data_IF_119544962194
#
_entry.id   IF_119544962194
#
_cell.length_a   1.000
_cell.length_b   1.000
_cell.length_c   1.000
_cell.angle_alpha   90.00
_cell.angle_beta   90.00
_cell.angle_gamma   90.00
#
_symmetry.space_group_name_H-M   'P 1'
#
loop_
_entity.id
_entity.type
_entity.pdbx_description
1 polymer ?
#
# COMPACT_ATOMS: atom_id res chain seq x y z
N UNK A 1 -10.29 -0.13 37.60
CA UNK A 1 -9.62 0.96 37.36
C UNK A 1 -8.04 0.21 36.68
N UNK A 2 -8.10 0.31 35.16
CA UNK A 2 -6.78 0.64 34.44
C UNK A 2 -5.69 -1.18 34.73
N UNK A 3 -5.46 -1.88 33.72
CA UNK A 3 -4.39 -2.94 33.64
C UNK A 3 -4.41 -2.99 32.32
N UNK A 4 -3.95 -2.63 31.23
CA UNK A 4 -2.58 -2.62 30.33
C UNK A 4 -3.18 -3.86 29.67
N UNK A 5 -3.43 -3.18 27.84
CA UNK A 5 -3.08 -3.95 26.33
C UNK A 5 -2.10 -4.96 26.61
N UNK A 6 -1.99 -5.72 26.23
CA UNK A 6 -0.87 -6.76 25.98
C UNK A 6 -0.05 -6.65 24.85
N UNK A 7 0.09 -5.11 24.19
CA UNK A 7 1.38 -5.32 22.77
C UNK A 7 2.35 -6.26 23.24
N UNK A 8 2.46 -7.34 23.35
CA UNK A 8 3.24 -8.39 23.69
C UNK A 8 4.01 -9.55 22.27
N UNK A 9 5.13 -8.83 22.15
CA UNK A 9 6.65 -9.50 21.65
C UNK A 9 6.28 -9.85 20.56
N UNK A 10 7.23 -8.74 19.97
CA UNK A 10 7.75 -9.40 18.13
C UNK A 10 8.48 -10.61 18.44
N UNK A 11 8.86 -11.15 18.14
CA UNK A 11 9.27 -12.69 17.75
C UNK A 11 10.48 -12.36 16.77
N UNK A 12 11.62 -12.06 17.10
CA UNK A 12 12.19 -12.27 15.64
C UNK A 12 12.95 -13.22 15.75
N UNK A 13 12.69 -14.11 14.83
CA UNK A 13 13.38 -15.43 14.03
C UNK A 13 13.76 -15.65 12.94
N UNK A 14 14.52 -14.77 12.66
CA UNK A 14 15.35 -14.86 11.28
C UNK A 14 14.87 -14.82 9.88
N UNK A 15 15.11 -13.67 9.70
CA UNK A 15 15.12 -13.06 8.11
C UNK A 15 16.07 -12.22 8.25
N UNK A 16 17.26 -12.04 7.62
CA UNK A 16 18.24 -11.43 7.66
C UNK A 16 17.90 -10.51 6.31
N UNK A 17 17.04 -9.49 6.61
CA UNK A 17 16.78 -8.13 6.19
C UNK A 17 17.76 -7.56 6.45
N UNK A 18 19.14 -6.89 5.11
CA UNK A 18 19.99 -6.13 5.25
C UNK A 18 19.50 -4.53 5.71
N UNK A 19 20.18 -4.26 6.82
CA UNK A 19 20.08 -2.91 6.71
C UNK A 19 20.22 -2.14 6.28
N UNK A 20 19.13 -1.70 5.46
CA UNK A 20 18.76 -0.63 4.08
C UNK A 20 18.28 0.74 5.08
N UNK A 21 18.87 1.68 5.63
CA UNK A 21 18.42 2.90 5.97
C UNK A 21 17.87 3.83 5.20
N UNK A 22 17.82 3.57 3.94
CA UNK A 22 17.46 4.91 3.12
C UNK A 22 16.20 4.57 2.73
N UNK A 23 14.98 5.38 2.65
CA UNK A 23 13.81 5.02 2.17
C UNK A 23 13.50 5.56 1.08
N UNK A 24 13.61 4.08 0.77
CA UNK A 24 13.74 3.59 -0.71
C UNK A 24 11.99 4.44 -1.55
N UNK A 25 11.99 5.20 -2.81
CA UNK A 25 10.76 5.15 -3.24
C UNK A 25 10.56 4.02 -3.91
N UNK A 26 9.00 3.61 -4.16
CA UNK A 26 8.71 2.41 -4.54
C UNK A 26 9.06 2.49 -5.96
N UNK A 27 9.49 3.49 -7.32
CA UNK A 27 10.19 3.60 -8.07
C UNK A 27 11.07 2.79 -8.78
N UNK A 28 11.86 3.08 -7.13
CA UNK A 28 13.67 2.50 -7.31
C UNK A 28 13.43 0.74 -6.68
N UNK A 29 12.65 0.43 -6.13
CA UNK A 29 12.24 -0.90 -5.75
C UNK A 29 11.82 -1.22 -7.18
N UNK A 30 10.63 -1.22 -7.81
CA UNK A 30 10.46 -1.97 -9.07
C UNK A 30 11.70 -1.97 -10.35
N UNK A 31 12.92 -0.90 -10.30
CA UNK A 31 14.01 -1.62 -10.73
C UNK A 31 14.61 -2.74 -10.49
N UNK A 32 14.45 -3.35 -9.34
CA UNK A 32 14.85 -4.24 -8.90
C UNK A 32 14.15 -5.56 -9.30
N UNK A 33 13.05 -5.66 -10.50
CA UNK A 33 12.08 -6.78 -11.13
C UNK A 33 11.13 -6.90 -10.05
N UNK A 34 10.84 -6.26 -8.92
CA UNK A 34 9.22 -6.58 -8.01
C UNK A 34 8.29 -5.48 -9.39
N UNK A 35 7.10 -6.00 -9.29
CA UNK A 35 5.89 -5.39 -9.74
C UNK A 35 5.49 -4.26 -8.45
N UNK A 36 4.41 -3.78 -9.66
CA UNK A 36 4.44 -2.19 -8.99
C UNK A 36 3.55 -2.07 -7.62
N UNK A 37 2.67 -3.55 -7.58
CA UNK A 37 2.10 -3.61 -5.75
C UNK A 37 3.47 -3.96 -4.81
N UNK A 38 4.01 -4.92 -5.21
CA UNK A 38 5.12 -5.54 -4.29
C UNK A 38 6.19 -4.25 -4.08
N UNK A 39 6.19 -3.49 -5.00
CA UNK A 39 7.25 -2.08 -4.81
C UNK A 39 6.92 -1.11 -3.93
N UNK A 40 5.20 -0.97 -3.82
CA UNK A 40 5.02 -0.40 -2.60
C UNK A 40 4.41 -0.47 -1.74
N UNK A 41 4.64 -2.29 -1.46
CA UNK A 41 4.33 -2.46 -0.01
C UNK A 41 6.31 -2.71 0.62
N UNK A 42 6.69 -3.45 -0.19
CA UNK A 42 8.37 -2.76 0.58
C UNK A 42 9.06 -2.09 0.68
N UNK A 43 8.06 -0.39 0.09
CA UNK A 43 8.37 0.46 0.71
C UNK A 43 8.12 0.73 1.99
N UNK A 44 6.88 0.98 2.04
CA UNK A 44 5.87 0.58 3.47
C UNK A 44 6.68 -0.25 4.23
N UNK A 45 6.85 -1.35 3.88
CA UNK A 45 7.49 -2.24 5.18
C UNK A 45 8.83 -1.71 5.81
N UNK A 46 9.87 -1.11 4.74
CA UNK A 46 10.96 -0.43 4.99
C UNK A 46 10.90 0.28 6.11
N UNK A 47 10.12 1.62 5.42
CA UNK A 47 9.36 2.91 6.26
C UNK A 47 8.91 2.71 7.42
N UNK A 48 8.16 2.04 7.57
CA UNK A 48 7.40 1.91 8.75
C UNK A 48 7.72 0.65 9.66
N UNK A 49 8.42 0.21 9.35
CA UNK A 49 9.27 -1.65 10.09
C UNK A 49 7.47 -2.17 10.00
N UNK A 50 7.00 -2.35 9.24
CA UNK A 50 5.74 -3.17 9.15
C UNK A 50 5.65 -4.29 8.43
N UNK A 51 5.40 -5.43 8.70
CA UNK A 51 5.58 -7.20 8.02
C UNK A 51 4.30 -7.51 7.03
N UNK A 52 3.69 -6.12 6.54
CA UNK A 52 2.73 -7.09 5.53
C UNK A 52 3.05 -8.20 4.25
N UNK A 53 2.97 -8.99 3.52
CA UNK A 53 3.18 -10.21 3.45
C UNK A 53 3.29 -9.88 1.39
N UNK A 54 4.65 -9.96 1.48
CA UNK A 54 5.17 -8.69 -0.10
C UNK A 54 4.22 -9.66 -1.30
N UNK A 55 4.36 -11.25 -0.84
CA UNK A 55 3.65 -12.80 -1.80
C UNK A 55 2.66 -12.31 -2.55
N UNK A 56 1.67 -12.08 -1.16
CA UNK A 56 0.01 -11.33 -1.43
C UNK A 56 -0.20 -10.23 -2.56
N UNK A 57 0.99 -9.63 -3.09
CA UNK A 57 0.86 -8.28 -4.30
C UNK A 57 1.51 -8.97 -5.51
N UNK A 58 1.86 -10.07 -5.34
CA UNK A 58 2.62 -10.89 -7.12
C UNK A 58 1.36 -10.73 -7.66
N UNK A 59 0.31 -10.72 -7.95
CA UNK A 59 -0.99 -11.37 -8.31
C UNK A 59 -1.74 -10.06 -8.86
N UNK A 60 -1.31 -8.88 -8.08
CA UNK A 60 -1.99 -7.87 -8.54
C UNK A 60 -1.24 -7.02 -9.60
N UNK A 61 -0.14 -7.20 -9.75
CA UNK A 61 0.67 -6.77 -11.01
C UNK A 61 -0.35 -6.15 -12.17
N UNK A 62 -0.30 -5.62 -13.61
CA UNK A 62 -0.63 -5.41 -14.57
C UNK A 62 -2.02 -5.15 -13.78
N UNK A 63 -2.86 -5.33 -13.04
CA UNK A 63 -4.04 -5.00 -12.94
C UNK A 63 -4.52 -5.88 -12.56
N UNK A 64 -4.16 -6.84 -11.56
CA UNK A 64 -4.40 -8.54 -11.65
C UNK A 64 -4.57 -8.66 -13.58
N UNK A 65 -4.04 -8.69 -14.06
CA UNK A 65 -3.17 -9.18 -15.67
C UNK A 65 -4.17 -9.14 -17.01
N UNK A 66 -5.23 -8.11 -16.58
CA UNK A 66 -6.28 -7.85 -17.14
C UNK A 66 -6.41 -6.28 -17.79
N UNK A 67 -5.69 -5.26 -16.70
CA UNK A 67 -5.41 -4.18 -17.08
C UNK A 67 -6.55 -3.70 -16.28
N UNK A 68 -7.56 -4.19 -14.96
CA UNK A 68 -8.34 -3.95 -14.17
C UNK A 68 -7.23 -2.16 -13.15
N UNK A 69 -8.23 -2.53 -11.95
CA UNK A 69 -7.70 -1.55 -11.12
C UNK A 69 -6.33 -1.66 -10.67
N UNK A 70 -5.55 -0.75 -10.69
CA UNK A 70 -4.11 -0.65 -10.64
C UNK A 70 -3.25 -1.44 -9.35
N UNK A 71 -2.58 -1.88 -9.75
CA UNK A 71 -1.80 -2.50 -8.61
C UNK A 71 -0.86 -2.35 -7.39
N UNK A 72 -0.45 -0.87 -7.88
CA UNK A 72 -0.45 -0.08 -7.13
C UNK A 72 -1.42 0.58 -6.27
N UNK A 73 -2.58 0.55 -6.96
CA UNK A 73 -3.42 1.46 -6.30
C UNK A 73 -4.53 0.09 -5.28
N UNK A 74 -4.52 -0.63 -5.58
CA UNK A 74 -4.78 -2.48 -4.92
C UNK A 74 -3.79 -2.06 -3.64
N UNK A 75 -2.43 -2.16 -3.87
CA UNK A 75 -1.51 -2.28 -2.91
C UNK A 75 -1.55 -0.84 -1.88
N UNK A 76 -2.42 0.07 -1.76
CA UNK A 76 -2.46 1.09 -1.30
C UNK A 76 -3.73 0.69 -0.54
N UNK A 77 -4.44 0.36 -1.17
CA UNK A 77 -5.90 0.10 -0.17
C UNK A 77 -5.14 -1.19 0.62
N UNK A 78 -4.63 -2.06 0.46
CA UNK A 78 -3.69 -3.18 1.85
C UNK A 78 -2.90 -2.33 2.63
N UNK A 79 -2.18 -1.48 2.51
CA UNK A 79 -1.61 -0.96 3.28
C UNK A 79 -2.61 -0.06 4.23
N UNK A 80 -3.75 0.41 3.68
CA UNK A 80 -5.07 0.95 4.95
C UNK A 80 -5.85 0.13 5.01
N UNK A 81 -5.99 -0.85 4.69
CA UNK A 81 -6.49 -1.96 5.39
C UNK A 81 -5.33 -2.46 6.75
N UNK A 82 -4.22 -2.57 7.07
CA UNK A 82 -3.40 -2.81 7.81
C UNK A 82 -3.53 -1.96 8.84
N UNK A 83 -3.54 -0.63 8.53
CA UNK A 83 -3.39 0.25 9.51
C UNK A 83 -4.79 0.94 10.42
N UNK A 84 -5.78 1.05 8.99
CA UNK A 84 -7.19 1.28 10.24
C UNK A 84 -8.15 0.17 9.89
N UNK A 85 -7.51 -1.15 9.13
CA UNK A 85 -8.40 -2.54 9.46
C UNK A 85 -8.86 -2.72 10.58
N UNK A 86 -9.84 -3.75 10.47
CA UNK A 86 -10.26 -4.90 11.71
C UNK A 86 -10.13 -6.21 11.78
N UNK A 87 -9.57 -6.32 13.05
CA UNK A 87 -9.26 -7.46 13.34
C UNK A 87 -10.53 -8.56 13.28
N UNK A 88 -11.81 -8.25 13.23
CA UNK A 88 -12.72 -9.57 13.64
C UNK A 88 -13.90 -8.54 13.22
N UNK A 89 -14.77 -9.90 13.35
CA UNK A 89 -16.27 -9.34 12.66
C UNK A 89 -17.05 -8.09 13.23
N UNK A 90 -16.76 -7.72 14.31
CA UNK A 90 -17.11 -6.93 15.63
C UNK A 90 -16.68 -5.97 15.25
N UNK A 91 -15.45 -5.44 14.85
CA UNK A 91 -14.99 -4.19 14.60
C UNK A 91 -15.85 -3.10 13.37
N UNK A 92 -15.39 -1.50 13.06
CA UNK A 92 -16.42 -0.95 12.70
C UNK A 92 -15.69 -0.88 10.79
N UNK A 93 -16.39 -1.52 10.34
CA UNK A 93 -15.58 -1.71 8.63
C UNK A 93 -15.36 -0.79 7.94
N UNK A 94 -16.31 0.23 8.25
CA UNK A 94 -16.50 1.48 7.90
C UNK A 94 -15.26 2.71 8.05
N UNK A 95 -14.00 2.25 8.69
CA UNK A 95 -13.00 3.04 8.88
C UNK A 95 -12.23 3.15 8.06
N UNK A 96 -11.47 1.81 7.73
CA UNK A 96 -10.82 1.37 6.93
C UNK A 96 -11.58 2.23 5.54
N UNK A 97 -12.61 1.96 5.58
CA UNK A 97 -13.43 2.24 3.21
C UNK A 97 -13.54 4.07 3.78
N UNK A 98 -13.35 4.34 4.43
CA UNK A 98 -13.38 6.26 4.40
C UNK A 98 -11.77 6.41 3.96
N UNK A 99 -11.36 6.03 4.59
CA UNK A 99 -9.68 5.80 4.30
C UNK A 99 -9.36 5.79 2.92
N UNK A 100 -10.06 4.63 2.19
CA UNK A 100 -9.86 4.22 0.73
C UNK A 100 -10.50 4.67 -0.03
N UNK A 101 -11.74 4.98 0.51
CA UNK A 101 -12.72 6.53 -0.65
C UNK A 101 -11.84 7.73 -0.82
N UNK A 102 -11.29 8.18 0.04
CA UNK A 102 -10.35 8.94 0.63
C UNK A 102 -8.98 9.03 -0.55
N UNK A 103 -8.64 8.02 -0.74
CA UNK A 103 -7.16 7.91 -1.40
C UNK A 103 -7.66 7.48 -2.98
N UNK A 104 -8.90 6.87 -2.95
CA UNK A 104 -9.41 6.30 -4.41
C UNK A 104 -10.28 7.78 -4.90
N UNK A 105 -10.42 9.09 -4.47
CA UNK A 105 -10.92 10.10 -4.68
C UNK A 105 -9.57 10.51 -4.82
N UNK A 106 -8.82 11.10 -4.60
CA UNK A 106 -7.26 11.65 -4.95
C UNK A 106 -6.76 10.98 -6.13
N UNK A 107 -6.73 9.76 -6.44
CA UNK A 107 -6.08 8.46 -7.36
C UNK A 107 -6.80 9.30 -8.45
N UNK A 108 -8.13 9.30 -8.91
CA UNK A 108 -9.24 9.40 -9.47
C UNK A 108 -9.34 10.97 -10.19
N UNK A 109 -9.07 12.15 -8.54
CA UNK A 109 -8.65 13.87 -9.21
C UNK A 109 -7.42 13.94 -10.19
N UNK A 110 -6.25 12.88 -9.89
CA UNK A 110 -5.22 13.43 -10.78
C UNK A 110 -5.20 12.42 -11.95
N UNK A 111 -5.53 11.74 -12.02
CA UNK A 111 -6.12 11.09 -13.12
C UNK A 111 -6.58 11.00 -13.90
N UNK A 112 -7.80 10.90 -13.97
CA UNK A 112 -9.38 10.84 -13.83
C UNK A 112 -9.39 9.34 -14.12
N UNK A 113 -9.07 8.38 -13.58
CA UNK A 113 -9.18 7.22 -13.48
C UNK A 113 -8.08 6.49 -12.37
N UNK A 114 -8.72 5.31 -11.91
CA UNK A 114 -7.70 3.81 -11.36
C UNK A 114 -7.29 2.92 -12.00
N UNK A 115 -8.11 2.65 -13.56
CA UNK A 115 -8.12 1.69 -14.14
C UNK A 115 -6.69 1.55 -14.84
N UNK A 116 -5.79 0.21 -14.58
CA UNK A 116 -4.81 0.00 -15.17
C UNK A 116 -4.24 0.10 -16.58
N UNK A 117 -5.62 0.00 -17.22
CA UNK A 117 -5.46 -0.04 -18.65
C UNK A 117 -5.41 1.52 -19.17
N UNK A 118 -6.42 2.29 -18.41
CA UNK A 118 -6.80 3.38 -18.91
C UNK A 118 -5.27 4.43 -18.30
N UNK A 119 -4.69 4.17 -17.12
CA UNK A 119 -3.79 5.16 -17.21
C UNK A 119 -2.29 4.75 -18.08
N UNK A 120 -2.54 3.71 -18.38
CA UNK A 120 -1.35 3.36 -19.31
C UNK A 120 -1.23 4.18 -20.47
N UNK A 121 -2.88 3.96 -21.26
CA UNK A 121 -2.99 4.50 -21.99
C UNK A 121 -3.28 6.37 -22.61
N UNK A 122 -3.17 6.76 -21.08
CA UNK A 122 -2.93 8.12 -20.93
C UNK A 122 -1.51 8.62 -20.79
N UNK A 123 -0.60 7.36 -20.71
CA UNK A 123 0.90 7.57 -21.12
C UNK A 123 1.24 7.70 -19.62
N UNK A 124 0.60 7.73 -18.31
CA UNK A 124 1.38 7.58 -17.25
C UNK A 124 2.01 6.42 -16.41
N UNK A 125 3.60 6.60 -15.82
CA UNK A 125 4.01 5.26 -16.01
C UNK A 125 3.65 4.88 -14.70
N UNK A 126 4.62 3.21 -14.55
CA UNK A 126 4.00 2.57 -13.55
C UNK A 126 4.79 3.31 -12.35
N UNK A 127 6.18 4.08 -12.53
CA UNK A 127 7.42 4.71 -11.48
C UNK A 127 6.56 5.68 -11.07
N UNK A 128 5.58 6.26 -11.81
CA UNK A 128 4.57 7.73 -11.50
C UNK A 128 3.75 6.90 -10.73
N UNK A 129 2.82 6.27 -11.09
CA UNK A 129 1.31 6.43 -10.06
C UNK A 129 1.84 5.04 -8.88
N UNK A 130 3.08 4.71 -8.82
CA UNK A 130 3.60 3.94 -7.24
C UNK A 130 4.25 5.20 -6.45
N UNK A 131 4.81 6.09 -7.01
CA UNK A 131 4.84 6.91 -6.23
C UNK A 131 4.23 8.45 -5.86
N UNK A 132 3.51 8.64 -6.61
CA UNK A 132 2.39 9.52 -6.46
C UNK A 132 1.25 8.63 -5.43
N UNK A 133 1.10 7.22 -5.70
CA UNK A 133 -0.13 6.42 -4.72
C UNK A 133 0.63 6.29 -3.28
N UNK A 134 2.07 6.39 -2.89
CA UNK A 134 2.66 6.16 -1.60
C UNK A 134 2.53 7.30 -1.08
N UNK A 135 2.96 8.44 -1.78
CA UNK A 135 2.98 9.81 -0.74
C UNK A 135 1.16 10.25 -0.57
N UNK A 136 0.35 10.07 -1.40
CA UNK A 136 -1.25 9.86 -1.42
C UNK A 136 -1.60 9.45 -0.82
N UNK A 137 -1.36 7.96 -0.06
CA UNK A 137 -1.76 6.83 1.06
C UNK A 137 -1.07 7.19 2.50
N UNK A 138 -0.12 8.15 2.46
CA UNK A 138 0.50 8.19 3.51
C UNK A 138 -0.53 9.69 4.07
N UNK A 139 -0.68 10.41 3.10
CA UNK A 139 -1.03 12.13 3.09
C UNK A 139 -2.63 11.92 3.68
N UNK A 140 -3.20 10.75 2.93
CA UNK A 140 -4.82 10.13 3.72
C UNK A 140 -4.60 9.47 4.92
N UNK A 141 -3.59 8.76 5.30
CA UNK A 141 -3.50 8.22 6.64
C UNK A 141 -3.36 9.06 7.96
N UNK A 142 -2.82 10.38 7.22
CA UNK A 142 -2.49 11.21 8.51
C UNK A 142 -3.78 12.32 8.46
N UNK A 143 -4.87 11.79 7.69
CA UNK A 143 -6.09 12.53 7.95
C UNK A 143 -7.02 12.10 8.66
N UNK A 144 -7.89 12.46 9.66
CA UNK A 144 -8.72 12.35 10.43
C UNK A 144 -9.80 11.82 10.20
N UNK A 145 -10.61 11.12 9.66
CA UNK A 145 -12.03 10.20 8.67
C UNK A 145 -12.65 9.34 9.56
#
# INVERSE_FOLDING_TARGET
>A
MILAFPYNIINFGKIKLGERKDNMKPSEIYKQGYNCAESLIIAYNEEFNASIPVRLCTALGGGCGVGSICGAVNAAAIIIGEVKGRDDSTGDKMIAKRYVQAFMKEINGRYGTHMCKELKANKVTCAEIMDVSYEVVKEVLKQDL
#
